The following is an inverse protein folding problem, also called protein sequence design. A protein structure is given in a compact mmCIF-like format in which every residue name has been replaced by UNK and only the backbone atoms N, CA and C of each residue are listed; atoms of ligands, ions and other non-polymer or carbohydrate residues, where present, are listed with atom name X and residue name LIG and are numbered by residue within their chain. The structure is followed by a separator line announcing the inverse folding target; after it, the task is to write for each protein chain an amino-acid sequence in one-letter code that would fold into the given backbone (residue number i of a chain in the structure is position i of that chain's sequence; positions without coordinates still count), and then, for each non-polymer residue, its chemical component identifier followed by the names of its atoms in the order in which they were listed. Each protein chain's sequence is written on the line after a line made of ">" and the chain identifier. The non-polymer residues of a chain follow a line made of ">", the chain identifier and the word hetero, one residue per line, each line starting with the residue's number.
data_IF_990486655125
#
_entry.id   IF_990486655125
#
_cell.length_a   1.000
_cell.length_b   1.000
_cell.length_c   1.000
_cell.angle_alpha   90.00
_cell.angle_beta   90.00
_cell.angle_gamma   90.00
#
_symmetry.space_group_name_H-M   'P 1'
#
loop_
_entity.id
_entity.type
_entity.pdbx_description
1 polymer ?
#
# COMPACT_ATOMS: atom_id res chain seq x y z
N UNK A 1 -14.32 -77.72 22.64
CA UNK A 1 -13.32 -76.51 23.97
C UNK A 1 -13.85 -75.50 22.99
N UNK A 2 -14.65 -74.52 23.46
CA UNK A 2 -14.46 -72.72 23.02
C UNK A 2 -14.52 -72.09 23.94
N UNK A 3 -13.39 -71.05 23.64
CA UNK A 3 -13.15 -70.07 24.39
C UNK A 3 -13.78 -68.86 24.42
N UNK A 4 -13.94 -68.59 25.58
CA UNK A 4 -15.34 -67.20 26.01
C UNK A 4 -13.98 -65.96 25.76
N UNK A 5 -14.84 -65.22 24.84
CA UNK A 5 -13.86 -63.84 24.75
C UNK A 5 -15.11 -62.57 25.09
N UNK A 6 -14.11 -61.90 26.29
CA UNK A 6 -14.51 -61.15 27.06
C UNK A 6 -15.24 -59.50 25.79
N UNK A 7 -16.17 -58.87 26.35
CA UNK A 7 -16.53 -58.06 25.11
C UNK A 7 -16.01 -56.67 26.33
N UNK A 8 -15.01 -56.12 25.93
CA UNK A 8 -14.89 -54.56 26.71
C UNK A 8 -16.13 -53.43 26.63
N UNK A 9 -16.13 -53.15 28.21
CA UNK A 9 -17.69 -51.99 27.86
C UNK A 9 -17.20 -50.87 27.32
N UNK A 10 -18.50 -50.19 26.73
CA UNK A 10 -19.06 -49.19 26.07
C UNK A 10 -18.06 -47.67 26.90
N UNK A 11 -17.64 -47.47 25.75
CA UNK A 11 -16.97 -46.00 25.98
C UNK A 11 -17.92 -45.10 25.81
N UNK A 12 -18.47 -43.84 27.25
CA UNK A 12 -18.91 -43.14 26.95
C UNK A 12 -18.61 -42.07 26.27
N UNK A 13 -19.36 -40.70 25.64
CA UNK A 13 -19.15 -39.27 24.80
C UNK A 13 -18.07 -39.12 25.75
N UNK A 14 -17.42 -38.60 25.35
CA UNK A 14 -16.25 -37.15 26.04
C UNK A 14 -16.58 -36.13 25.28
N UNK A 15 -17.49 -35.14 25.83
CA UNK A 15 -17.94 -33.83 25.32
C UNK A 15 -16.54 -32.70 25.56
N UNK A 16 -15.54 -32.69 24.78
CA UNK A 16 -14.75 -31.65 24.41
C UNK A 16 -14.92 -30.69 23.41
N UNK A 17 -15.52 -29.29 24.17
CA UNK A 17 -15.72 -28.30 23.58
C UNK A 17 -14.26 -27.99 23.41
N UNK A 18 -13.71 -28.01 22.11
CA UNK A 18 -12.71 -27.30 21.66
C UNK A 18 -13.37 -26.04 20.75
N UNK A 19 -13.13 -24.51 21.56
CA UNK A 19 -13.32 -23.45 21.52
C UNK A 19 -11.91 -23.04 20.39
N UNK A 20 -11.95 -23.45 19.34
CA UNK A 20 -10.98 -22.16 18.45
C UNK A 20 -11.90 -20.98 17.90
N UNK A 21 -11.52 -19.77 18.83
CA UNK A 21 -11.92 -18.64 18.57
C UNK A 21 -11.29 -18.40 17.05
N UNK A 22 -11.87 -18.91 15.98
CA UNK A 22 -11.68 -18.39 14.95
C UNK A 22 -12.09 -17.16 14.19
N UNK A 23 -10.39 -16.05 14.45
CA UNK A 23 -10.50 -14.88 14.11
C UNK A 23 -11.53 -14.17 12.46
N UNK A 24 -12.65 -13.98 12.88
CA UNK A 24 -13.90 -13.77 11.41
C UNK A 24 -12.87 -12.59 10.54
N UNK A 25 -12.33 -12.95 9.64
CA UNK A 25 -11.60 -11.93 9.27
C UNK A 25 -12.44 -11.22 8.04
N UNK A 26 -13.84 -11.75 7.57
CA UNK A 26 -14.78 -11.03 6.92
C UNK A 26 -15.52 -9.42 8.05
N UNK A 27 -15.59 -10.42 9.29
CA UNK A 27 -15.32 -8.99 9.98
C UNK A 27 -15.00 -7.42 10.54
N UNK A 28 -13.59 -7.96 9.70
CA UNK A 28 -12.52 -6.95 10.05
C UNK A 28 -12.52 -6.17 8.26
N UNK A 29 -12.95 -6.96 7.55
CA UNK A 29 -13.19 -6.20 5.77
C UNK A 29 -14.28 -5.48 6.04
N UNK A 30 -15.27 -5.14 6.63
CA UNK A 30 -16.46 -4.49 6.58
C UNK A 30 -15.99 -3.36 7.26
N UNK A 31 -15.02 -3.30 8.05
CA UNK A 31 -14.70 -2.09 8.68
C UNK A 31 -13.86 -0.93 7.87
N UNK A 32 -12.93 -1.39 6.77
CA UNK A 32 -12.31 -1.01 5.71
C UNK A 32 -13.05 -0.41 5.05
N UNK A 33 -14.13 -1.26 3.87
CA UNK A 33 -14.67 -0.74 3.07
C UNK A 33 -15.70 0.19 2.72
N UNK A 34 -15.73 0.58 4.41
CA UNK A 34 -16.51 2.39 4.55
C UNK A 34 -16.43 3.57 4.39
N UNK A 35 -14.76 3.69 4.46
CA UNK A 35 -14.41 5.06 4.45
C UNK A 35 -13.68 5.20 2.79
N UNK A 36 -14.08 5.73 2.44
CA UNK A 36 -13.14 6.03 0.96
C UNK A 36 -12.34 6.65 0.88
N UNK A 37 -11.48 6.52 0.71
CA UNK A 37 -9.91 7.37 0.86
C UNK A 37 -10.30 8.38 -0.21
N UNK A 38 -10.65 9.40 0.13
CA UNK A 38 -11.00 10.58 -0.91
C UNK A 38 -9.68 11.32 -0.35
N UNK A 39 -8.75 11.21 -1.17
CA UNK A 39 -7.57 11.61 -1.29
C UNK A 39 -7.73 13.15 -2.42
N UNK A 40 -8.15 14.04 -2.56
CA UNK A 40 -8.11 15.39 -3.42
C UNK A 40 -7.28 15.15 -4.33
N UNK A 41 -7.66 14.65 -5.28
CA UNK A 41 -6.93 14.72 -6.59
C UNK A 41 -6.75 16.27 -7.30
N UNK A 42 -6.90 17.75 -6.50
CA UNK A 42 -6.40 18.28 -6.37
C UNK A 42 -6.03 18.83 -4.91
N UNK A 43 -4.77 19.06 -4.97
CA UNK A 43 -4.06 19.75 -3.61
C UNK A 43 -4.10 21.29 -3.57
N UNK A 44 -5.22 21.85 -4.25
CA UNK A 44 -5.21 23.45 -4.51
C UNK A 44 -6.04 23.90 -3.20
N UNK A 45 -5.24 23.94 -2.37
CA UNK A 45 -4.99 24.13 -0.99
C UNK A 45 -4.52 25.79 -0.88
N UNK A 46 -5.65 26.70 -0.70
CA UNK A 46 -5.03 28.13 -1.06
C UNK A 46 -3.97 28.86 -0.38
N UNK A 47 -3.41 29.61 -1.14
CA UNK A 47 -2.72 30.49 0.22
C UNK A 47 -1.16 30.82 -0.60
N UNK A 48 -0.59 30.29 -1.03
CA UNK A 48 0.67 30.46 -1.81
C UNK A 48 0.98 30.30 -3.52
N UNK A 49 1.79 30.79 -4.32
CA UNK A 49 1.95 30.51 -5.38
C UNK A 49 2.40 28.90 -5.96
N UNK A 50 2.26 28.57 -6.91
CA UNK A 50 2.44 27.18 -6.85
C UNK A 50 4.44 27.12 -6.79
N UNK A 51 5.22 27.64 -7.02
CA UNK A 51 6.51 27.70 -7.38
C UNK A 51 6.91 27.72 -5.62
N UNK A 52 6.26 28.11 -5.19
CA UNK A 52 6.97 28.19 -3.44
C UNK A 52 6.48 27.29 -2.52
N UNK A 53 5.52 26.57 -3.09
CA UNK A 53 4.87 25.33 -2.80
C UNK A 53 5.73 23.94 -3.22
N UNK A 54 6.61 24.49 -4.44
CA UNK A 54 7.62 23.19 -5.13
C UNK A 54 8.60 23.70 -4.15
N UNK A 55 8.83 24.71 -4.15
CA UNK A 55 10.77 25.07 -3.40
C UNK A 55 10.15 24.09 -1.96
N UNK A 56 9.46 24.47 -1.27
CA UNK A 56 9.02 23.66 -0.04
C UNK A 56 9.16 22.22 0.13
N UNK A 57 8.08 21.49 -0.61
CA UNK A 57 7.92 20.27 -1.05
C UNK A 57 9.61 19.85 -1.28
N UNK A 58 10.44 20.52 -2.28
CA UNK A 58 11.56 20.15 -2.89
C UNK A 58 12.56 20.29 -1.29
N UNK A 59 12.56 21.41 -0.71
CA UNK A 59 13.63 21.25 0.86
C UNK A 59 13.32 20.31 1.56
N UNK A 60 11.89 19.77 1.87
CA UNK A 60 11.56 18.76 2.95
C UNK A 60 11.26 17.15 1.37
N UNK A 61 11.79 17.19 0.58
CA UNK A 61 12.36 15.90 -0.26
C UNK A 61 13.53 14.99 -0.03
N UNK A 62 13.30 13.59 0.14
CA UNK A 62 14.30 12.89 0.16
C UNK A 62 14.28 11.67 -0.85
N UNK A 63 15.33 10.41 -0.98
CA UNK A 63 15.22 9.82 -1.90
C UNK A 63 14.39 8.51 -1.33
N UNK A 64 13.99 7.99 -2.43
CA UNK A 64 13.12 7.13 -2.38
C UNK A 64 12.99 6.00 -3.51
N UNK A 65 13.02 4.63 -3.09
CA UNK A 65 13.01 3.61 -4.38
C UNK A 65 11.76 2.57 -3.56
N UNK A 66 11.37 1.99 -4.95
CA UNK A 66 10.61 0.93 -4.50
C UNK A 66 9.50 0.17 -5.46
N UNK A 67 8.53 -0.88 -5.47
CA UNK A 67 8.53 -1.62 -6.40
C UNK A 67 6.83 -0.91 -6.53
N UNK A 68 6.34 -0.44 -7.64
CA UNK A 68 5.39 0.37 -8.05
C UNK A 68 4.34 -0.84 -7.80
N UNK A 69 2.94 -0.85 -6.78
CA UNK A 69 1.72 -1.63 -6.97
C UNK A 69 0.23 -0.42 -7.46
N UNK A 70 -0.20 -0.84 -8.69
CA UNK A 70 -0.82 -0.14 -8.94
C UNK A 70 -2.18 -0.45 -8.42
N UNK A 71 -3.40 0.07 -8.15
CA UNK A 71 -4.35 0.35 -7.79
C UNK A 71 -5.96 0.25 -8.61
N UNK A 72 -7.02 -0.47 -8.47
CA UNK A 72 -8.09 -0.51 -9.59
C UNK A 72 -8.53 1.08 -10.13
N UNK A 73 -8.06 2.24 -9.30
CA UNK A 73 -8.55 3.21 -8.87
C UNK A 73 -7.39 4.45 -9.55
N UNK A 74 -6.45 3.39 -10.60
CA UNK A 74 -5.14 4.40 -11.43
C UNK A 74 -4.29 4.55 -10.76
N UNK A 75 -4.16 4.96 -9.67
CA UNK A 75 -3.13 5.24 -8.33
C UNK A 75 -2.30 4.20 -7.90
N UNK A 76 -1.10 4.50 -7.70
CA UNK A 76 -0.23 3.15 -6.64
C UNK A 76 0.24 3.72 -5.38
N UNK A 77 1.38 2.86 -5.17
CA UNK A 77 1.95 2.91 -4.25
C UNK A 77 3.27 2.02 -4.21
N UNK A 78 4.55 3.28 -4.27
CA UNK A 78 6.19 2.45 -4.12
C UNK A 78 5.96 1.28 -2.84
N UNK A 79 6.22 0.41 -2.87
CA UNK A 79 6.61 -0.61 -1.64
C UNK A 79 7.85 -0.91 -1.04
N UNK A 80 8.88 -1.40 -0.21
CA UNK A 80 9.88 -1.75 0.01
C UNK A 80 9.49 -3.26 0.22
N UNK A 81 10.01 -3.73 -0.70
CA UNK A 81 10.36 -5.74 -0.94
C UNK A 81 8.49 -5.95 -1.05
N UNK A 82 7.54 -5.92 -1.73
CA UNK A 82 6.41 -6.17 -1.49
C UNK A 82 5.50 -6.17 -0.23
N UNK A 83 6.12 -6.02 0.54
CA UNK A 83 5.28 -6.09 2.37
C UNK A 83 4.57 -4.93 1.82
N UNK A 84 3.35 -4.65 2.41
CA UNK A 84 2.15 -3.56 2.51
C UNK A 84 2.79 -2.85 3.82
N UNK A 85 2.94 -2.02 4.00
CA UNK A 85 3.61 -1.28 5.27
C UNK A 85 2.91 0.07 4.83
N UNK A 86 1.83 0.57 5.51
CA UNK A 86 1.12 1.71 5.31
C UNK A 86 1.64 3.48 5.61
N UNK A 87 2.73 3.32 6.64
CA UNK A 87 3.74 3.63 7.55
C UNK A 87 4.27 4.79 6.31
N UNK A 88 5.01 3.78 5.59
CA UNK A 88 6.52 3.56 4.48
C UNK A 88 6.20 3.51 3.03
N UNK A 89 4.63 3.42 2.83
CA UNK A 89 4.34 3.02 1.52
C UNK A 89 4.37 4.56 0.80
N UNK A 90 4.83 5.23 -0.61
CA UNK A 90 4.99 6.33 -1.00
C UNK A 90 3.89 6.06 -1.94
N UNK A 91 3.09 7.08 -2.58
CA UNK A 91 1.60 7.34 -3.25
C UNK A 91 2.51 8.04 -4.26
N UNK A 92 1.54 7.15 -5.75
CA UNK A 92 2.06 7.71 -6.87
C UNK A 92 0.66 7.83 -7.45
N UNK A 93 0.91 9.41 -7.84
CA UNK A 93 -0.73 10.16 -8.85
C UNK A 93 -0.77 9.48 -10.05
N UNK A 94 -1.80 9.27 -10.30
CA UNK A 94 -2.51 8.56 -11.59
C UNK A 94 -1.79 9.13 -12.83
N UNK A 95 -2.18 10.78 -12.58
CA UNK A 95 -0.97 11.69 -13.70
C UNK A 95 0.46 10.88 -13.69
N UNK A 96 1.45 10.99 -12.74
CA UNK A 96 2.90 10.56 -13.04
C UNK A 96 2.68 8.41 -13.77
N UNK A 97 1.80 8.04 -13.21
CA UNK A 97 1.86 6.82 -13.94
C UNK A 97 1.57 6.58 -14.91
N UNK A 98 -0.05 7.46 -15.71
CA UNK A 98 -0.18 7.67 -17.22
C UNK A 98 0.94 8.39 -18.13
N UNK A 99 1.98 9.18 -17.10
CA UNK A 99 2.73 9.95 -17.92
C UNK A 99 3.93 9.39 -18.48
N UNK A 100 4.54 8.49 -17.32
CA UNK A 100 5.74 7.84 -17.49
C UNK A 100 5.66 6.28 -18.13
N UNK A 101 4.08 6.23 -18.15
CA UNK A 101 3.57 5.00 -18.54
C UNK A 101 3.96 3.24 -17.91
N UNK A 102 3.78 3.50 -16.27
CA UNK A 102 4.46 2.56 -15.37
C UNK A 102 3.07 1.55 -15.23
N UNK A 103 3.40 0.35 -14.63
CA UNK A 103 2.74 -0.30 -14.24
C UNK A 103 2.95 -1.57 -13.14
N UNK A 104 2.32 -1.99 -12.54
CA UNK A 104 2.58 -2.73 -11.37
C UNK A 104 3.55 -3.82 -11.68
N UNK A 105 4.42 -3.67 -10.84
CA UNK A 105 5.95 -4.31 -10.83
C UNK A 105 6.90 -3.60 -11.04
N UNK A 106 7.55 -2.06 -12.02
CA UNK A 106 8.28 -1.16 -12.03
C UNK A 106 8.70 -1.04 -11.05
N UNK A 107 10.28 -0.81 -11.08
CA UNK A 107 10.87 -0.05 -9.91
C UNK A 107 11.06 1.27 -10.49
N UNK A 108 10.92 2.38 -9.49
CA UNK A 108 11.04 3.17 -9.37
C UNK A 108 11.59 4.05 -8.19
N UNK A 109 12.53 5.17 -8.74
CA UNK A 109 13.59 5.92 -8.10
C UNK A 109 13.37 7.11 -8.01
N UNK A 110 13.48 8.25 -6.92
CA UNK A 110 12.63 9.24 -7.18
C UNK A 110 13.17 10.16 -6.08
N UNK A 111 12.58 11.33 -5.97
CA UNK A 111 12.54 12.22 -4.94
C UNK A 111 10.63 11.68 -3.85
N UNK A 112 10.70 11.72 -3.14
CA UNK A 112 9.53 11.92 -2.30
C UNK A 112 9.66 12.86 -1.35
N UNK A 113 8.29 13.26 -0.68
CA UNK A 113 8.45 14.27 0.77
C UNK A 113 6.96 13.55 1.61
N UNK A 114 7.41 14.27 3.22
CA UNK A 114 6.40 13.53 3.75
C UNK A 114 5.21 13.91 3.74
N UNK A 115 4.11 13.29 4.20
CA UNK A 115 2.44 13.21 4.26
C UNK A 115 2.74 14.97 4.98
N UNK A 116 1.81 15.74 4.44
CA UNK A 116 1.46 17.35 5.07
C UNK A 116 0.35 17.16 5.91
N UNK A 117 -0.39 17.88 6.57
CA UNK A 117 -1.14 18.08 7.32
C UNK A 117 -2.85 17.95 6.39
N UNK A 118 -3.35 16.79 6.84
CA UNK A 118 -4.38 16.18 6.27
C UNK A 118 -4.05 14.65 4.94
N UNK A 119 -2.97 14.58 5.32
CA UNK A 119 -2.40 13.33 4.09
C UNK A 119 -2.69 12.23 4.86
N UNK A 120 -2.43 11.20 4.38
CA UNK A 120 -2.01 9.97 5.06
C UNK A 120 -0.63 9.13 4.68
N UNK A 121 -0.28 9.57 3.13
CA UNK A 121 0.98 8.74 3.06
C UNK A 121 1.84 9.93 2.66
N UNK A 122 3.11 9.21 2.55
CA UNK A 122 4.30 10.04 1.50
C UNK A 122 4.15 10.28 0.43
N UNK A 123 4.12 11.28 -0.17
CA UNK A 123 4.23 11.57 -1.66
C UNK A 123 5.35 11.68 -2.33
N UNK A 124 4.93 10.87 -3.89
CA UNK A 124 6.35 11.21 -4.79
C UNK A 124 6.34 12.09 -5.72
N UNK A 125 7.33 13.11 -5.84
CA UNK A 125 7.55 14.43 -6.13
C UNK A 125 7.96 14.07 -7.58
N UNK A 126 9.18 13.66 -7.70
CA UNK A 126 9.86 13.43 -9.26
C UNK A 126 10.12 12.33 -9.28
N UNK A 127 10.16 11.63 -10.13
CA UNK A 127 10.90 10.70 -11.12
C UNK A 127 12.02 10.17 -11.64
N UNK A 128 12.98 9.84 -10.79
CA UNK A 128 14.20 10.06 -11.56
C UNK A 128 15.16 9.01 -12.32
N UNK A 129 14.32 7.80 -11.97
CA UNK A 129 14.78 6.03 -12.85
C UNK A 129 14.09 5.40 -12.38
N UNK A 130 13.35 4.67 -13.52
CA UNK A 130 12.86 3.74 -13.88
C UNK A 130 13.18 2.17 -14.06
N UNK A 131 13.53 0.98 -13.73
CA UNK A 131 14.02 -0.03 -14.00
C UNK A 131 15.37 -0.28 -14.58
N UNK A 132 16.06 0.54 -13.58
CA UNK A 132 17.83 0.97 -13.76
C UNK A 132 17.61 2.00 -15.23
N UNK A 133 17.00 2.29 -15.40
CA UNK A 133 17.13 3.54 -16.48
C UNK A 133 16.62 5.09 -16.01
N UNK A 134 17.79 5.98 -15.94
CA UNK A 134 18.03 7.48 -15.75
C UNK A 134 16.97 7.96 -16.69
N UNK A 135 16.47 9.20 -16.23
CA UNK A 135 15.57 9.95 -16.85
C UNK A 135 16.14 10.91 -17.12
N UNK A 136 16.44 11.77 -18.78
CA UNK A 136 16.99 13.29 -18.84
C UNK A 136 16.32 13.92 -18.21
N UNK A 137 16.86 15.24 -17.62
CA UNK A 137 15.93 16.57 -17.14
C UNK A 137 14.65 16.97 -17.68
N UNK A 138 14.44 16.73 -18.87
CA UNK A 138 13.48 16.87 -19.51
C UNK A 138 12.05 16.10 -19.53
N UNK A 139 12.44 14.83 -19.41
CA UNK A 139 11.42 13.42 -18.58
C UNK A 139 11.18 13.40 -17.60
N UNK A 140 12.00 13.80 -16.71
CA UNK A 140 11.29 13.88 -15.74
C UNK A 140 10.59 15.15 -15.24
N UNK A 141 10.49 16.18 -15.67
CA UNK A 141 9.96 17.45 -15.70
C UNK A 141 8.78 17.48 -16.17
N UNK A 142 8.69 17.40 -17.49
CA UNK A 142 7.35 17.39 -18.60
C UNK A 142 6.19 16.05 -17.84
#
# INVERSE_FOLDING_TARGET
>A
MFTKRSKPPAKQPVSSQEQSETLDVSKMLDQIESKPIMMPENSIVRGAPLEERLKEDLKMSYPAKGILDVTFGGYGFLRKDYVINPDNDIYVSTSQIRRFWLRKGDEVEGLARPAKEGERFHSLLLIKKINGVELTEEQSRT
#
